data_IF_740235454049
#
_entry.id   IF_740235454049
#
_cell.length_a   1.000
_cell.length_b   1.000
_cell.length_c   1.000
_cell.angle_alpha   90.00
_cell.angle_beta   90.00
_cell.angle_gamma   90.00
#
_symmetry.space_group_name_H-M   'P 1'
#
loop_
_entity.id
_entity.type
_entity.pdbx_description
1 polymer ?
#
# COMPACT_ATOMS: atom_id res chain seq x y z
N UNK A 1 -21.28 3.63 5.85
CA UNK A 1 -20.28 2.72 4.80
C UNK A 1 -19.36 3.94 4.11
N UNK A 2 -17.94 3.65 4.25
CA UNK A 2 -17.02 4.79 3.60
C UNK A 2 -16.96 3.84 1.72
N UNK A 3 -16.49 4.94 1.80
CA UNK A 3 -16.44 4.18 -0.28
C UNK A 3 -14.76 4.42 -0.48
N UNK A 4 -14.42 3.19 -0.51
CA UNK A 4 -12.84 2.93 -0.60
C UNK A 4 -11.99 2.37 -2.38
N UNK A 5 -11.06 3.50 -2.32
CA UNK A 5 -10.57 3.03 -3.36
C UNK A 5 -9.41 3.00 -2.88
N UNK A 6 -9.09 1.06 -4.32
CA UNK A 6 -8.01 0.70 -3.44
C UNK A 6 -7.33 0.77 -5.05
N UNK A 7 -6.03 1.10 -5.16
CA UNK A 7 -4.83 1.16 -5.96
C UNK A 7 -3.58 0.06 -5.22
N UNK A 8 -3.47 -0.98 -6.45
CA UNK A 8 -2.42 -2.02 -6.29
C UNK A 8 -3.17 -3.03 -5.95
N UNK A 9 -4.49 -3.51 -6.29
CA UNK A 9 -5.31 -4.40 -5.83
C UNK A 9 -4.81 -5.55 -6.13
N UNK A 10 -3.88 -5.76 -7.52
CA UNK A 10 -3.53 -7.32 -7.48
C UNK A 10 -2.41 -7.54 -6.69
N UNK A 11 -1.55 -6.59 -6.69
CA UNK A 11 -0.34 -7.23 -5.27
C UNK A 11 -1.01 -7.67 -4.09
N UNK A 12 0.45 -7.91 -3.29
CA UNK A 12 0.06 -9.02 -2.53
C UNK A 12 -0.92 -8.39 -1.25
N UNK A 13 -0.92 -7.14 -0.89
CA UNK A 13 -1.82 -6.61 0.19
C UNK A 13 -3.02 -6.20 -0.54
N UNK A 14 -3.24 -5.57 -1.41
CA UNK A 14 -3.91 -5.26 -2.24
C UNK A 14 -4.72 -6.72 -2.49
N UNK A 15 -4.56 -8.13 -2.87
CA UNK A 15 -5.60 -8.85 -2.69
C UNK A 15 -5.91 -9.40 -1.16
N UNK A 16 -5.00 -9.44 -0.19
CA UNK A 16 -5.66 -9.27 0.96
C UNK A 16 -6.40 -8.47 1.31
N UNK A 17 -6.64 -7.09 1.54
CA UNK A 17 -7.91 -6.25 1.36
C UNK A 17 -8.73 -6.28 0.67
N UNK A 18 -8.56 -6.99 -0.67
CA UNK A 18 -9.90 -7.96 -1.56
C UNK A 18 -10.74 -8.81 -0.43
N UNK A 19 -9.63 -10.13 0.01
CA UNK A 19 -10.17 -11.31 0.94
C UNK A 19 -11.20 -10.69 2.06
N UNK A 20 -10.22 -9.35 2.70
CA UNK A 20 -11.16 -8.89 3.96
C UNK A 20 -12.19 -7.90 3.91
N UNK A 21 -12.78 -7.92 2.06
CA UNK A 21 -13.11 -6.35 2.48
C UNK A 21 -14.91 -6.66 2.71
N UNK A 22 -15.27 -7.52 2.80
CA UNK A 22 -16.67 -8.36 3.44
C UNK A 22 -17.04 -8.33 5.01
N UNK A 23 -15.55 -8.41 5.01
CA UNK A 23 -15.74 -8.22 7.26
C UNK A 23 -15.62 -6.71 8.08
N UNK A 24 -15.92 -5.33 6.84
CA UNK A 24 -16.13 -3.82 6.63
C UNK A 24 -17.22 -3.79 6.54
N UNK A 25 -17.64 -2.80 6.81
CA UNK A 25 -19.19 -1.75 6.48
C UNK A 25 -18.34 -0.62 5.36
N UNK A 26 -17.85 -1.19 4.21
CA UNK A 26 -17.15 -0.23 3.54
C UNK A 26 -17.56 -0.77 1.81
N UNK A 27 -17.95 0.20 1.05
CA UNK A 27 -18.09 0.08 -0.39
C UNK A 27 -16.37 -0.28 -1.18
N UNK A 28 -16.21 -0.88 -1.44
CA UNK A 28 -14.70 -0.91 -1.80
C UNK A 28 -14.72 -1.05 -3.60
N UNK A 29 -13.78 0.38 -4.04
CA UNK A 29 -13.84 0.03 -5.45
C UNK A 29 -12.03 -0.64 -5.69
N UNK A 30 -11.60 -1.79 -6.66
CA UNK A 30 -10.55 -1.96 -6.61
C UNK A 30 -9.60 -2.00 -8.07
N UNK A 31 -8.76 -0.88 -8.42
CA UNK A 31 -8.11 -0.52 -9.48
C UNK A 31 -7.09 -1.48 -10.00
N UNK A 32 -7.36 -1.87 -11.25
CA UNK A 32 -6.63 -2.84 -11.96
C UNK A 32 -5.96 -2.75 -12.78
N UNK A 33 -4.49 -3.13 -13.64
CA UNK A 33 -4.03 -2.61 -14.63
C UNK A 33 -4.43 -3.55 -15.68
N UNK A 34 -4.60 -4.60 -15.71
CA UNK A 34 -5.68 -5.56 -16.35
C UNK A 34 -6.50 -6.80 -16.13
N UNK A 35 -7.59 -7.57 -16.67
CA UNK A 35 -8.20 -8.38 -16.18
C UNK A 35 -7.53 -9.22 -14.74
N UNK A 36 -8.25 -9.32 -13.60
CA UNK A 36 -7.34 -9.87 -12.65
C UNK A 36 -7.85 -11.66 -12.89
N UNK A 37 -7.29 -12.45 -12.68
CA UNK A 37 -6.70 -13.61 -13.15
C UNK A 37 -7.33 -14.55 -11.09
N UNK A 38 -7.98 -13.95 -10.89
CA UNK A 38 -8.25 -14.43 -9.27
C UNK A 38 -9.85 -14.27 -8.40
N UNK A 39 -10.66 -15.04 -8.31
CA UNK A 39 -12.09 -14.91 -7.96
C UNK A 39 -12.14 -13.43 -7.11
N UNK A 40 -13.05 -12.33 -7.11
CA UNK A 40 -13.31 -11.00 -6.75
C UNK A 40 -14.98 -10.85 -6.31
N UNK A 41 -15.15 -10.90 -5.46
CA UNK A 41 -16.71 -10.98 -4.77
C UNK A 41 -17.30 -9.86 -5.78
N UNK A 42 -18.67 -10.40 -5.90
CA UNK A 42 -19.14 -9.35 -7.04
C UNK A 42 -19.79 -8.14 -6.25
N UNK A 43 -19.99 -8.07 -4.92
CA UNK A 43 -19.82 -6.44 -4.29
C UNK A 43 -19.14 -5.76 -4.65
N UNK A 44 -17.21 -5.80 -5.01
CA UNK A 44 -16.61 -5.52 -5.36
C UNK A 44 -16.65 -4.60 -6.64
N UNK A 45 -16.47 -3.42 -6.39
CA UNK A 45 -16.43 -2.32 -7.80
C UNK A 45 -14.96 -2.77 -8.53
N UNK A 46 -14.35 -2.98 -9.89
CA UNK A 46 -13.59 -3.55 -10.50
C UNK A 46 -13.70 -2.61 -11.84
N UNK A 47 -12.63 -2.14 -11.39
CA UNK A 47 -11.99 -1.15 -12.64
C UNK A 47 -10.61 -0.96 -13.50
N UNK A 48 -10.51 -1.01 -14.41
CA UNK A 48 -9.10 -1.51 -15.33
C UNK A 48 -8.94 -0.44 -15.68
N UNK A 49 -7.41 0.18 -15.16
CA UNK A 49 -6.82 1.38 -16.05
C UNK A 49 -5.98 1.30 -16.82
N UNK A 50 -6.28 1.23 -17.76
CA UNK A 50 -5.21 1.33 -19.47
C UNK A 50 -4.32 2.07 -19.03
N UNK A 51 -3.96 3.24 -18.69
CA UNK A 51 -2.73 4.27 -18.44
C UNK A 51 -2.93 4.84 -16.99
N UNK A 52 -2.23 4.56 -16.05
CA UNK A 52 -2.14 5.26 -14.86
C UNK A 52 -1.23 6.26 -14.93
N UNK A 53 -0.95 6.85 -16.02
CA UNK A 53 -0.86 8.73 -15.69
C UNK A 53 -1.25 9.13 -16.81
N UNK A 54 -2.47 8.42 -17.44
CA UNK A 54 -3.42 9.87 -17.68
C UNK A 54 -4.09 10.27 -16.62
N UNK A 55 -4.27 11.48 -16.37
CA UNK A 55 -4.69 12.64 -15.42
C UNK A 55 -6.21 12.33 -15.29
N UNK A 56 -6.56 12.49 -16.50
CA UNK A 56 -7.77 13.00 -16.72
C UNK A 56 -9.16 11.56 -16.49
N UNK A 57 -8.56 10.57 -16.73
CA UNK A 57 -8.92 9.57 -16.43
C UNK A 57 -9.26 8.87 -15.32
N UNK A 58 -7.70 9.17 -14.56
CA UNK A 58 -7.39 9.06 -13.40
C UNK A 58 -8.25 9.92 -12.62
N UNK A 59 -8.14 10.89 -12.96
CA UNK A 59 -9.25 12.38 -12.16
C UNK A 59 -10.76 11.56 -12.01
N UNK A 60 -11.22 11.11 -13.22
CA UNK A 60 -12.68 10.89 -13.42
C UNK A 60 -12.93 9.38 -12.57
N UNK A 61 -12.32 8.33 -12.56
CA UNK A 61 -12.51 7.09 -12.12
C UNK A 61 -12.34 7.32 -10.48
N UNK A 62 -11.47 8.82 -10.18
CA UNK A 62 -11.62 8.90 -8.40
C UNK A 62 -12.44 9.57 -8.01
N UNK A 63 -13.59 9.96 -8.65
CA UNK A 63 -14.93 10.82 -8.06
C UNK A 63 -15.42 9.99 -7.29
N UNK A 64 -16.10 10.54 -6.12
CA UNK A 64 -17.54 9.61 -5.71
C UNK A 64 -16.65 8.61 -4.64
N UNK A 65 -15.40 8.59 -4.05
CA UNK A 65 -15.13 7.81 -2.99
C UNK A 65 -14.63 8.96 -1.81
N UNK A 66 -13.87 8.64 -0.69
CA UNK A 66 -14.08 8.96 0.78
C UNK A 66 -12.52 9.08 1.08
N UNK A 67 -12.10 7.89 1.10
CA UNK A 67 -10.74 7.09 1.01
C UNK A 67 -10.01 6.41 -0.32
N UNK A 68 -8.83 6.65 0.24
CA UNK A 68 -7.90 6.13 -0.88
C UNK A 68 -6.59 5.02 -0.03
N UNK A 69 -6.64 3.50 -0.53
CA UNK A 69 -5.89 2.76 -0.20
C UNK A 69 -4.84 2.66 -1.31
N UNK A 70 -3.75 3.00 -1.23
CA UNK A 70 -2.49 2.96 -1.99
C UNK A 70 -1.68 1.92 -2.21
N UNK A 71 -1.38 1.08 -2.55
CA UNK A 71 -0.17 -0.72 -1.97
C UNK A 71 0.24 -0.68 -3.36
N UNK A 72 0.46 0.29 -4.53
CA UNK A 72 1.59 -0.07 -5.28
C UNK A 72 3.13 0.17 -4.93
N UNK A 73 3.66 -1.12 -5.38
CA UNK A 73 4.85 -1.09 -5.22
C UNK A 73 5.28 -1.89 -6.30
N UNK A 74 6.37 -1.72 -7.17
CA UNK A 74 7.16 -2.37 -8.27
C UNK A 74 8.43 -3.01 -7.56
N UNK A 75 9.40 -3.37 -8.22
CA UNK A 75 10.78 -3.91 -8.05
C UNK A 75 11.22 -2.95 -8.92
N UNK A 76 12.37 -2.54 -9.07
CA UNK A 76 13.36 -1.85 -9.90
C UNK A 76 13.32 -3.35 -10.94
N UNK A 77 13.56 -3.89 -10.69
CA UNK A 77 13.92 -5.62 -11.75
C UNK A 77 12.65 -5.65 -12.60
N UNK A 78 11.48 -5.51 -12.00
CA UNK A 78 9.92 -5.18 -13.12
C UNK A 78 9.53 -4.07 -13.58
N UNK A 79 10.22 -3.21 -13.15
CA UNK A 79 10.51 -2.06 -14.07
C UNK A 79 11.55 -1.66 -14.81
N UNK A 80 11.87 -2.51 -14.91
CA UNK A 80 13.32 -2.14 -15.89
C UNK A 80 14.18 -1.49 -16.19
N UNK A 81 13.79 -0.17 -15.04
CA UNK A 81 15.20 0.94 -15.47
C UNK A 81 14.53 1.35 -14.02
N UNK A 82 15.14 2.35 -13.92
CA UNK A 82 14.85 3.46 -12.66
C UNK A 82 13.87 4.22 -12.59
N UNK A 83 14.17 5.28 -13.80
CA UNK A 83 13.28 6.17 -14.62
C UNK A 83 11.96 5.28 -14.22
N UNK A 84 11.88 3.96 -14.50
CA UNK A 84 10.33 3.43 -14.89
C UNK A 84 9.83 3.26 -13.51
N UNK A 85 11.02 2.95 -12.43
CA UNK A 85 10.74 2.99 -10.91
C UNK A 85 10.32 4.02 -10.73
N UNK A 86 10.74 5.06 -10.66
CA UNK A 86 10.44 6.43 -10.04
C UNK A 86 8.98 7.14 -10.49
N UNK A 87 8.63 6.57 -11.85
CA UNK A 87 7.51 7.01 -12.43
C UNK A 87 6.27 5.91 -12.07
N UNK A 88 6.60 4.97 -11.74
CA UNK A 88 5.63 3.91 -11.08
C UNK A 88 5.37 4.09 -9.78
N UNK A 89 6.53 4.04 -8.71
CA UNK A 89 6.34 4.28 -7.04
C UNK A 89 6.51 5.59 -6.80
N UNK A 90 6.88 6.81 -7.55
CA UNK A 90 6.60 8.15 -6.81
C UNK A 90 5.43 9.17 -7.71
N UNK A 91 5.54 9.01 -9.22
CA UNK A 91 5.11 9.38 -10.33
C UNK A 91 3.32 8.84 -10.02
N UNK A 92 2.74 7.67 -9.97
CA UNK A 92 1.33 7.50 -9.68
C UNK A 92 1.28 7.92 -8.60
N UNK A 93 1.91 7.34 -7.53
CA UNK A 93 1.78 7.92 -5.95
C UNK A 93 1.58 9.28 -5.87
N UNK A 94 1.81 10.25 -6.70
CA UNK A 94 1.53 11.56 -6.46
C UNK A 94 0.49 11.68 -7.01
N UNK A 95 0.52 11.50 -8.35
CA UNK A 95 -0.60 11.56 -9.14
C UNK A 95 -1.89 11.72 -7.98
N UNK A 96 -2.18 10.38 -7.82
CA UNK A 96 -3.25 9.91 -7.05
C UNK A 96 -3.56 10.86 -5.84
N UNK A 97 -2.37 11.72 -5.26
CA UNK A 97 -2.55 12.02 -4.00
C UNK A 97 -3.24 13.26 -4.26
N UNK A 98 -2.34 14.27 -5.51
CA UNK A 98 -2.95 15.14 -6.03
C UNK A 98 -4.60 15.41 -5.81
N UNK A 99 -5.00 14.52 -6.72
CA UNK A 99 -6.42 13.90 -7.37
C UNK A 99 -7.45 13.83 -5.83
N UNK A 100 -6.70 12.98 -4.98
CA UNK A 100 -7.47 12.98 -3.90
C UNK A 100 -7.75 13.80 -3.05
N UNK A 101 -6.67 14.51 -3.25
CA UNK A 101 -6.65 16.04 -2.38
C UNK A 101 -7.78 17.14 -3.19
N UNK A 102 -7.64 17.11 -4.26
CA UNK A 102 -8.43 17.79 -5.29
C UNK A 102 -10.19 17.67 -5.55
N UNK A 103 -10.67 15.87 -5.22
CA UNK A 103 -11.34 15.65 -4.96
C UNK A 103 -12.14 15.43 -3.21
N UNK A 104 -11.36 16.62 -2.66
CA UNK A 104 -11.96 16.49 -1.16
C UNK A 104 -12.15 14.55 -0.31
N UNK A 105 -10.99 13.84 -0.62
CA UNK A 105 -10.96 12.85 0.28
C UNK A 105 -10.72 12.97 1.16
N UNK A 106 -11.20 12.39 2.85
CA UNK A 106 -10.95 12.69 3.58
C UNK A 106 -9.63 12.27 4.47
N UNK A 107 -9.50 10.79 3.99
CA UNK A 107 -7.68 9.97 3.80
C UNK A 107 -7.40 9.37 2.44
N UNK A 108 -6.03 9.57 3.19
CA UNK A 108 -5.37 8.33 2.05
C UNK A 108 -3.93 8.00 2.85
N UNK A 109 -4.14 6.27 2.56
CA UNK A 109 -3.65 5.31 2.95
C UNK A 109 -2.28 4.71 2.46
N UNK A 110 -1.10 4.68 2.62
CA UNK A 110 0.11 4.57 1.99
C UNK A 110 0.76 3.17 2.15
N UNK A 111 1.30 2.64 1.39
CA UNK A 111 2.34 0.90 2.17
C UNK A 111 3.63 1.31 0.91
N UNK A 112 4.36 2.14 1.92
CA UNK A 112 5.71 1.91 1.78
C UNK A 112 6.91 1.04 2.33
N UNK A 113 7.97 0.93 3.19
CA UNK A 113 8.70 0.28 3.34
C UNK A 113 9.55 0.74 4.54
N UNK A 114 10.00 -0.47 5.21
CA UNK A 114 10.94 0.25 6.34
C UNK A 114 11.73 1.00 6.26
N UNK A 115 12.47 1.80 6.71
CA UNK A 115 13.25 2.67 6.75
C UNK A 115 13.31 3.57 5.03
N UNK A 116 11.96 3.96 4.19
CA UNK A 116 11.79 4.73 3.54
C UNK A 116 12.25 6.08 3.54
N UNK A 117 13.15 7.17 3.00
CA UNK A 117 13.79 8.61 3.60
C UNK A 117 14.65 8.94 2.30
N UNK A 118 13.69 10.11 1.89
CA UNK A 118 14.08 11.05 0.56
C UNK A 118 15.30 11.20 0.67
N UNK A 119 16.41 11.21 1.81
CA UNK A 119 17.54 11.77 1.69
C UNK A 119 18.51 10.40 1.18
N UNK A 120 18.05 9.16 1.58
CA UNK A 120 18.73 8.07 2.03
C UNK A 120 19.73 7.83 0.03
N UNK A 121 20.54 7.52 0.37
CA UNK A 121 21.36 6.90 -0.49
C UNK A 121 21.08 5.83 -1.54
N UNK A 122 20.59 4.82 -1.09
CA UNK A 122 19.67 3.83 -1.23
C UNK A 122 18.62 4.15 -2.11
N UNK A 123 18.57 3.82 -3.19
CA UNK A 123 17.64 4.72 -4.75
C UNK A 123 16.33 3.80 -4.22
N UNK A 124 16.00 2.67 -3.72
CA UNK A 124 14.64 1.82 -3.29
C UNK A 124 14.08 2.78 -2.41
N UNK A 125 15.18 3.10 -1.43
CA UNK A 125 14.57 3.72 0.08
C UNK A 125 14.18 5.46 0.01
N UNK A 126 15.14 5.87 -1.30
CA UNK A 126 15.09 6.92 -1.49
C UNK A 126 13.77 7.31 -2.42
N UNK A 127 13.24 6.13 -2.98
CA UNK A 127 11.95 6.33 -3.95
C UNK A 127 10.68 6.50 -2.90
N UNK A 128 10.24 5.43 -2.19
CA UNK A 128 9.68 5.30 -0.96
C UNK A 128 9.42 6.38 0.00
N UNK A 129 10.50 7.07 0.35
CA UNK A 129 10.76 8.26 1.34
C UNK A 129 10.22 9.53 0.51
N UNK A 130 10.44 9.74 -1.35
CA UNK A 130 10.02 10.76 -2.22
C UNK A 130 8.13 11.01 -2.20
N UNK A 131 7.80 9.16 -2.02
CA UNK A 131 6.83 8.85 -2.26
C UNK A 131 6.06 9.22 -0.96
N UNK A 132 6.31 9.17 0.58
CA UNK A 132 5.55 9.37 1.43
C UNK A 132 5.23 11.04 1.23
N UNK A 133 6.32 11.69 0.81
CA UNK A 133 6.39 13.15 0.91
C UNK A 133 5.32 13.37 0.09
N UNK A 134 4.97 13.04 -1.26
CA UNK A 134 3.92 13.25 -1.95
C UNK A 134 2.84 13.24 -1.33
N UNK A 135 2.32 12.47 -0.28
CA UNK A 135 0.88 12.50 -0.23
C UNK A 135 1.41 13.39 1.48
N UNK A 136 2.16 12.89 2.28
CA UNK A 136 2.52 14.33 3.50
C UNK A 136 2.53 15.88 3.11
N UNK A 137 2.38 16.77 1.85
CA UNK A 137 2.66 17.29 1.25
C UNK A 137 1.10 17.88 1.50
N UNK A 138 0.23 16.78 1.36
CA UNK A 138 -1.44 17.34 1.55
C UNK A 138 -1.80 17.36 2.59
N UNK A 139 -2.85 18.28 2.99
CA UNK A 139 -3.55 18.06 4.86
C UNK A 139 -4.93 17.48 4.43
N UNK A 140 -4.46 15.85 4.33
CA UNK A 140 -6.03 15.00 4.58
C UNK A 140 -6.22 15.15 5.89
N UNK A 141 -7.25 15.00 6.28
CA UNK A 141 -8.16 14.48 7.69
C UNK A 141 -7.11 13.17 8.66
N UNK A 142 -7.35 12.13 7.79
CA UNK A 142 -6.54 11.02 8.00
C UNK A 142 -5.49 10.79 6.61
N UNK A 143 -4.30 10.48 7.42
CA UNK A 143 -2.89 10.38 6.66
C UNK A 143 -2.57 8.84 7.66
N UNK A 144 -2.20 7.71 6.91
CA UNK A 144 -1.97 6.66 7.34
C UNK A 144 -0.80 5.87 6.82
N UNK A 145 0.39 6.07 6.78
CA UNK A 145 1.97 5.70 6.16
C UNK A 145 2.37 4.25 6.87
N UNK A 146 2.44 3.14 6.43
CA UNK A 146 2.62 1.59 7.02
C UNK A 146 3.81 1.53 5.71
N UNK A 147 5.06 0.99 6.87
CA UNK A 147 6.29 1.03 6.42
C UNK A 147 6.80 -0.37 7.30
N UNK A 148 6.31 -1.61 6.19
CA UNK A 148 6.46 -2.93 6.38
C UNK A 148 7.76 -3.14 6.54
N UNK A 149 8.44 -4.11 7.30
CA UNK A 149 9.77 -4.98 7.02
C UNK A 149 9.50 -5.91 5.88
N UNK A 150 9.72 -7.19 5.85
CA UNK A 150 10.04 -8.38 4.99
C UNK A 150 8.14 -8.48 5.19
N UNK A 151 8.00 -9.26 3.90
CA UNK A 151 6.39 -9.26 3.65
C UNK A 151 6.46 -10.96 3.58
N UNK A 152 5.31 -11.46 4.23
CA UNK A 152 4.99 -13.00 4.28
C UNK A 152 3.47 -13.21 3.69
N UNK A 153 3.22 -13.72 2.90
CA UNK A 153 1.93 -14.49 2.20
C UNK A 153 2.22 -15.08 1.01
N UNK A 154 1.25 -15.55 0.52
CA UNK A 154 1.10 -16.62 -0.53
C UNK A 154 1.14 -15.39 -2.07
N UNK A 155 2.12 -15.30 -2.48
CA UNK A 155 2.60 -14.57 -3.78
C UNK A 155 2.79 -15.56 -4.73
N UNK A 156 2.48 -14.99 -6.74
CA UNK A 156 2.49 -15.70 -7.52
C UNK A 156 3.98 -15.72 -8.07
N UNK A 157 5.05 -14.34 -7.85
CA UNK A 157 5.51 -14.24 -7.78
C UNK A 157 7.11 -14.17 -6.46
N UNK A 158 8.37 -14.52 -7.05
CA UNK A 158 9.70 -14.47 -5.85
C UNK A 158 9.35 -13.25 -5.90
N UNK A 159 9.82 -12.81 -4.46
CA UNK A 159 10.57 -11.44 -4.22
C UNK A 159 11.65 -12.04 -3.28
N UNK A 160 13.05 -12.08 -3.76
CA UNK A 160 14.40 -12.48 -3.23
C UNK A 160 14.56 -11.85 -1.90
N UNK A 161 13.85 -13.48 -1.30
CA UNK A 161 13.32 -12.86 0.14
C UNK A 161 12.83 -14.31 0.89
N UNK A 162 12.22 -14.80 0.62
CA UNK A 162 11.33 -15.82 0.87
C UNK A 162 11.39 -16.86 1.20
N UNK A 163 12.07 -17.71 0.54
CA UNK A 163 12.65 -19.22 0.80
C UNK A 163 14.37 -18.77 2.04
N UNK A 164 15.15 -18.07 1.46
CA UNK A 164 16.11 -17.48 2.32
C UNK A 164 15.50 -17.50 3.72
N UNK A 165 14.88 -16.21 4.36
CA UNK A 165 14.18 -15.53 5.56
C UNK A 165 13.21 -16.85 5.82
N UNK A 166 12.42 -17.64 4.88
CA UNK A 166 11.34 -18.30 6.23
C UNK A 166 12.12 -19.96 6.29
N UNK A 167 13.34 -20.12 5.86
CA UNK A 167 14.09 -21.49 6.19
C UNK A 167 14.99 -20.44 7.38
N UNK A 168 15.70 -19.54 7.56
CA UNK A 168 16.42 -18.95 8.87
C UNK A 168 15.45 -18.58 10.40
N UNK A 169 14.51 -18.04 9.66
CA UNK A 169 13.57 -17.19 10.46
C UNK A 169 12.96 -18.33 11.92
N UNK A 170 12.64 -19.43 11.21
CA UNK A 170 12.38 -20.56 12.36
C UNK A 170 12.98 -20.84 13.46
N UNK A 171 14.81 -20.78 13.26
CA UNK A 171 15.70 -21.34 14.01
C UNK A 171 15.96 -20.14 14.39
N UNK A 172 15.79 -18.94 14.18
CA UNK A 172 16.72 -17.96 14.69
C UNK A 172 15.82 -16.71 15.15
N UNK A 173 14.29 -16.53 14.94
CA UNK A 173 13.41 -15.50 15.62
C UNK A 173 13.48 -14.44 16.96
N UNK A 174 14.89 -15.48 18.26
CA UNK A 174 15.18 -14.48 18.98
C UNK A 174 16.18 -13.29 18.46
N UNK A 175 16.81 -13.15 17.24
CA UNK A 175 17.38 -12.07 16.73
C UNK A 175 16.89 -10.81 16.30
N UNK A 176 15.28 -11.28 16.57
CA UNK A 176 14.15 -10.34 16.16
C UNK A 176 13.76 -9.24 17.45
N UNK A 177 14.55 -9.70 18.45
CA UNK A 177 13.99 -8.89 19.88
C UNK A 177 15.05 -7.55 20.28
N UNK A 178 13.73 -6.83 20.84
CA UNK A 178 14.54 -5.45 21.27
C UNK A 178 14.42 -4.17 19.81
N UNK A 179 15.60 -3.13 19.66
CA UNK A 179 15.91 -2.88 18.58
C UNK A 179 15.85 -3.50 17.09
N UNK A 180 15.58 -4.86 17.15
CA UNK A 180 15.98 -5.02 16.27
C UNK A 180 14.21 -5.91 15.33
N UNK A 181 13.21 -6.17 16.69
CA UNK A 181 11.54 -6.03 16.47
C UNK A 181 11.15 -5.72 15.09
N UNK A 182 11.14 -4.18 14.84
CA UNK A 182 11.25 -3.37 13.74
C UNK A 182 11.08 -4.56 12.09
N UNK A 183 12.35 -5.29 12.13
CA UNK A 183 12.37 -6.02 10.99
C UNK A 183 11.87 -7.68 10.92
N UNK A 184 10.95 -7.43 11.97
CA UNK A 184 10.63 -9.35 12.01
C UNK A 184 9.50 -8.92 10.72
N UNK A 185 9.49 -10.05 10.36
CA UNK A 185 8.42 -10.41 8.79
C UNK A 185 6.78 -10.61 9.45
N UNK A 186 6.24 -9.44 8.41
CA UNK A 186 4.70 -9.12 8.80
C UNK A 186 3.77 -9.89 7.91
N UNK A 187 2.91 -10.94 8.47
CA UNK A 187 1.87 -11.38 7.15
C UNK A 187 1.11 -9.97 6.63
N UNK A 188 0.91 -9.84 5.40
CA UNK A 188 -0.57 -9.04 4.30
C UNK A 188 -1.22 -8.68 4.73
N UNK A 189 -1.96 -9.57 5.24
CA UNK A 189 -3.54 -9.61 5.91
C UNK A 189 -3.62 -8.81 7.29
N UNK A 190 -2.54 -8.83 8.55
CA UNK A 190 -2.10 -7.46 9.86
C UNK A 190 -1.73 -6.55 8.84
N UNK A 191 -1.53 -6.30 7.55
CA UNK A 191 -1.18 -4.96 6.76
C UNK A 191 -2.80 -4.40 6.32
N UNK A 192 -3.46 -5.45 6.01
CA UNK A 192 -4.28 -5.26 4.96
C UNK A 192 -5.73 -5.05 6.12
N UNK A 193 -5.88 -5.81 7.31
CA UNK A 193 -6.65 -5.47 7.97
C UNK A 193 -6.90 -4.10 8.53
N UNK A 194 -5.19 -3.66 9.19
CA UNK A 194 -4.82 -2.20 9.94
C UNK A 194 -5.44 -1.35 8.78
N UNK A 195 -5.05 -1.21 7.54
CA UNK A 195 -5.64 -0.44 6.28
C UNK A 195 -6.90 -0.34 6.33
N UNK A 196 -8.03 -1.25 6.75
CA UNK A 196 -9.07 -1.22 6.45
C UNK A 196 -9.48 -0.46 7.76
N UNK A 197 -9.49 -1.06 8.86
CA UNK A 197 -9.84 -0.36 10.12
C UNK A 197 -9.53 1.36 10.12
N UNK A 198 -8.14 1.60 9.62
CA UNK A 198 -8.23 2.83 9.14
C UNK A 198 -8.79 3.56 8.23
N UNK A 199 -9.09 2.80 7.78
CA UNK A 199 -9.92 3.60 6.22
C UNK A 199 -11.30 3.51 6.70
N UNK A 200 -11.95 2.72 7.50
CA UNK A 200 -13.23 2.90 7.92
C UNK A 200 -13.44 3.81 8.52
N UNK A 201 -12.61 4.17 9.77
CA UNK A 201 -12.39 5.20 10.57
C UNK A 201 -12.45 6.61 10.61
N UNK A 202 -13.82 7.43 10.97
CA UNK A 202 -13.58 9.13 10.94
C UNK A 202 -12.72 9.63 11.71
N UNK A 203 -11.68 9.15 12.25
CA UNK A 203 -10.63 9.80 13.46
C UNK A 203 -9.78 10.26 12.25
N UNK A 204 -9.62 11.75 12.60
CA UNK A 204 -8.16 12.77 12.31
C UNK A 204 -6.91 12.47 12.36
N UNK A 205 -6.51 11.42 12.65
CA UNK A 205 -5.00 10.85 12.42
C UNK A 205 -4.14 10.86 11.44
N UNK A 206 -2.96 11.26 11.53
CA UNK A 206 -1.89 11.46 10.62
C UNK A 206 -0.46 10.53 11.53
N UNK A 207 -0.28 9.08 10.90
CA UNK A 207 0.45 8.37 11.42
C UNK A 207 1.27 7.79 10.52
N UNK A 208 2.80 7.63 10.40
CA UNK A 208 3.34 6.79 10.23
C UNK A 208 3.91 5.40 11.44
N UNK A 209 3.44 4.29 11.10
CA UNK A 209 3.77 3.29 11.61
C UNK A 209 4.79 2.20 10.88
N UNK A 210 6.17 1.84 11.54
CA UNK A 210 7.12 1.26 11.34
C UNK A 210 6.32 -0.72 11.70
N UNK A 211 7.29 -1.43 11.18
CA UNK A 211 6.79 -2.70 10.93
C UNK A 211 6.26 -3.21 11.97
N UNK A 212 7.14 -3.03 13.32
CA UNK A 212 6.76 -3.92 14.83
C UNK A 212 5.33 -2.84 15.41
N UNK A 213 4.99 -1.63 15.35
CA UNK A 213 4.09 -0.86 15.44
C UNK A 213 2.85 -1.26 14.72
N UNK A 214 2.82 -1.63 13.19
CA UNK A 214 1.74 -2.31 12.88
C UNK A 214 1.36 -3.83 13.72
N UNK A 215 2.04 -4.84 14.42
CA UNK A 215 2.02 -5.45 14.95
C UNK A 215 1.20 -5.52 16.04
N UNK A 216 1.86 -4.54 16.77
CA UNK A 216 1.21 -4.23 17.83
C UNK A 216 -0.26 -3.62 17.86
N UNK A 217 -0.84 -3.23 16.48
CA UNK A 217 -2.20 -2.75 16.64
C UNK A 217 -3.35 -3.57 16.53
N UNK A 218 -3.11 -5.03 16.69
CA UNK A 218 -4.30 -5.84 17.22
C UNK A 218 -4.45 -5.94 18.59
#
# INVERSE_FOLDING_TARGET
>A
MKKILLAGSSGLIGREIIALASDYDIQLTALFRSTPQFDIADSINQVIISDWHNKELMLDTMKNHDELICTIGTTIKKAGSKKAFEDTDIGIVRLLADHAFQLDYHGFHLVTSIGADASSSNFYLQCKGKAENAVLSHNFDAITIMRPSLLLGNRAEYRFGEKVAMYLYKPFSWIFLGKYKRYKPINASIIASCLLERAESNEHIRITLESDEIFSFQ
#
